data_IF_849003709230
#
_entry.id   IF_849003709230
#
_cell.length_a   1.000
_cell.length_b   1.000
_cell.length_c   1.000
_cell.angle_alpha   90.00
_cell.angle_beta   90.00
_cell.angle_gamma   90.00
#
_symmetry.space_group_name_H-M   'P 1'
#
loop_
_entity.id
_entity.type
_entity.pdbx_description
1 polymer ?
#
# COMPACT_ATOMS: atom_id res chain seq x y z
N UNK A 1 -6.16 -11.08 30.81
CA UNK A 1 -6.17 -10.41 29.57
C UNK A 1 -4.92 -9.14 29.76
N UNK A 2 -3.90 -9.37 29.14
CA UNK A 2 -3.36 -7.63 29.14
C UNK A 2 -4.07 -7.18 28.34
N UNK A 3 -3.77 -5.55 29.50
CA UNK A 3 -4.21 -4.19 28.92
C UNK A 3 -3.26 -3.64 27.51
N UNK A 4 -4.20 -3.63 26.52
CA UNK A 4 -3.27 -3.07 25.67
C UNK A 4 -3.47 -1.64 25.51
N UNK A 5 -2.10 -0.77 25.36
CA UNK A 5 -2.59 0.95 25.55
C UNK A 5 -2.59 1.27 23.90
N UNK A 6 -4.21 1.96 24.55
CA UNK A 6 -3.99 3.16 23.19
C UNK A 6 -3.07 3.23 22.52
N UNK A 7 -2.10 3.94 22.63
CA UNK A 7 -1.39 4.79 21.77
C UNK A 7 0.29 3.11 21.12
N UNK A 8 -0.54 2.20 21.51
CA UNK A 8 0.24 0.65 20.72
C UNK A 8 -0.60 0.26 19.89
N UNK A 9 -2.01 0.66 19.29
CA UNK A 9 -2.95 0.36 18.73
C UNK A 9 -3.04 0.96 17.45
N UNK A 10 -2.91 0.51 16.14
CA UNK A 10 -2.92 1.66 15.16
C UNK A 10 -4.35 0.57 14.49
N UNK A 11 -5.45 0.95 13.54
CA UNK A 11 -5.77 0.96 12.51
C UNK A 11 -5.96 1.20 11.05
N UNK A 12 -5.45 0.58 10.21
CA UNK A 12 -5.88 0.95 8.47
C UNK A 12 -6.51 0.04 7.66
N UNK A 13 -6.91 1.20 6.87
CA UNK A 13 -7.79 0.44 5.82
C UNK A 13 -7.23 0.23 4.41
N UNK A 14 -7.33 -0.91 3.81
CA UNK A 14 -6.79 -1.23 2.11
C UNK A 14 -7.78 -0.59 1.34
N UNK A 15 -7.46 0.37 0.43
CA UNK A 15 -8.85 1.14 0.17
C UNK A 15 -8.26 0.94 -1.19
N UNK A 16 -9.22 0.57 -2.65
CA UNK A 16 -8.54 0.83 -4.15
C UNK A 16 -9.79 0.12 -4.75
N UNK A 17 -9.75 0.35 -6.27
CA UNK A 17 -10.79 -0.35 -7.65
C UNK A 17 -10.14 -1.84 -6.87
N UNK A 18 -11.30 -2.65 -7.58
CA UNK A 18 -10.79 -4.12 -8.31
C UNK A 18 -9.62 -4.23 -8.83
N UNK A 19 -8.75 -5.32 -8.00
CA UNK A 19 -7.93 -5.48 -8.94
C UNK A 19 -6.20 -5.36 -8.56
N UNK A 20 -6.46 -4.37 -7.87
CA UNK A 20 -5.07 -3.21 -7.21
C UNK A 20 -4.28 -3.72 -6.61
N UNK A 21 -5.05 -5.55 -6.04
CA UNK A 21 -3.77 -5.68 -4.52
C UNK A 21 -4.01 -6.16 -3.81
N UNK A 22 -5.02 -5.28 -2.59
CA UNK A 22 -5.59 -4.95 -2.08
C UNK A 22 -5.22 -6.08 -0.60
N UNK A 23 -5.94 -7.77 -1.27
CA UNK A 23 -5.71 -9.17 -0.46
C UNK A 23 -4.43 -9.22 -0.41
N UNK A 24 -3.75 -9.03 -1.71
CA UNK A 24 -2.11 -9.41 -2.00
C UNK A 24 -1.88 -9.04 -0.80
N UNK A 25 -1.65 -7.81 -1.07
CA UNK A 25 -0.89 -6.69 0.49
C UNK A 25 -1.13 -7.18 1.61
N UNK A 26 -2.92 -7.57 2.33
CA UNK A 26 -2.70 -8.06 3.32
C UNK A 26 -1.91 -9.20 3.42
N UNK A 27 -1.84 -10.37 2.31
CA UNK A 27 -1.52 -11.70 2.54
C UNK A 27 0.37 -11.67 3.16
N UNK A 28 0.68 -10.49 2.33
CA UNK A 28 2.19 -9.94 2.76
C UNK A 28 2.29 -9.67 3.88
N UNK A 29 1.30 -8.89 4.39
CA UNK A 29 1.54 -8.13 6.14
C UNK A 29 1.69 -9.47 7.10
N UNK A 30 0.42 -10.21 6.64
CA UNK A 30 0.60 -11.65 7.37
C UNK A 30 2.01 -12.40 7.47
N UNK A 31 2.33 -12.68 6.33
CA UNK A 31 3.26 -13.41 6.01
C UNK A 31 4.64 -12.66 6.72
N UNK A 32 4.97 -11.71 6.53
CA UNK A 32 6.03 -10.84 7.08
C UNK A 32 5.82 -10.93 8.36
N UNK A 33 4.79 -10.97 9.04
CA UNK A 33 4.52 -11.23 10.51
C UNK A 33 4.86 -12.51 11.36
N UNK A 34 4.89 -13.36 10.39
CA UNK A 34 4.83 -14.52 10.61
C UNK A 34 3.77 -15.08 11.15
N UNK A 35 2.65 -14.67 10.79
CA UNK A 35 0.84 -15.75 11.02
C UNK A 35 0.73 -16.65 10.20
N UNK A 36 1.63 -16.31 8.52
CA UNK A 36 1.51 -17.11 7.73
C UNK A 36 3.03 -17.94 7.16
N UNK A 37 2.91 -18.99 7.01
CA UNK A 37 3.99 -20.05 6.83
C UNK A 37 4.34 -19.16 5.23
N UNK A 38 3.42 -19.08 4.30
CA UNK A 38 3.47 -18.77 3.04
C UNK A 38 2.48 -17.72 2.76
N UNK A 39 2.70 -17.02 1.86
CA UNK A 39 1.66 -15.87 1.08
C UNK A 39 0.78 -17.00 0.22
N UNK A 40 -1.06 -16.83 0.59
CA UNK A 40 -1.97 -16.89 -0.30
C UNK A 40 -1.56 -16.39 -1.73
N UNK A 41 -2.89 -17.53 -2.49
CA UNK A 41 -3.19 -16.67 -3.94
C UNK A 41 -4.07 -16.61 -3.96
N UNK A 42 -4.80 -15.58 -4.63
CA UNK A 42 -6.56 -15.65 -4.55
C UNK A 42 -7.08 -16.98 -6.06
N UNK A 43 -6.29 -16.74 -6.81
CA UNK A 43 -6.29 -18.09 -7.86
C UNK A 43 -6.47 -19.54 -7.49
N UNK A 44 -5.73 -19.27 -6.02
CA UNK A 44 -5.10 -20.89 -5.27
C UNK A 44 -6.21 -21.10 -4.48
N UNK A 45 -7.47 -19.79 -4.37
CA UNK A 45 -8.38 -19.70 -3.22
C UNK A 45 -7.96 -19.83 -1.29
N UNK A 46 -6.32 -19.71 -1.75
CA UNK A 46 -6.05 -19.67 -0.12
C UNK A 46 -5.72 -19.25 0.63
N UNK A 47 -6.00 -17.66 0.04
CA UNK A 47 -6.21 -15.85 1.04
C UNK A 47 -6.95 -16.58 2.02
N UNK A 48 -6.39 -15.72 3.65
CA UNK A 48 -6.64 -15.54 4.80
C UNK A 48 -8.10 -14.73 4.68
N UNK A 49 -8.26 -13.80 3.97
CA UNK A 49 -9.12 -12.52 3.75
C UNK A 49 -10.28 -12.99 3.15
N UNK A 50 -9.93 -14.03 1.87
CA UNK A 50 -11.02 -14.18 0.70
C UNK A 50 -11.61 -15.63 1.53
N UNK A 51 -12.11 -15.77 2.89
CA UNK A 51 -13.18 -17.24 3.11
C UNK A 51 -14.08 -17.69 3.14
N UNK A 52 -15.03 -16.92 2.06
CA UNK A 52 -16.43 -16.51 1.98
C UNK A 52 -16.19 -17.29 0.36
N UNK A 53 -16.69 -18.67 0.47
CA UNK A 53 -17.50 -19.55 -0.70
C UNK A 53 -18.03 -18.51 -1.71
N UNK A 54 -17.81 -17.97 -1.78
CA UNK A 54 -19.02 -17.14 -3.37
C UNK A 54 -17.76 -16.29 -3.13
N UNK A 55 -16.54 -15.76 -2.08
CA UNK A 55 -15.16 -14.90 -2.62
C UNK A 55 -14.59 -15.89 -3.49
N UNK A 56 -14.60 -16.87 -2.96
CA UNK A 56 -13.84 -17.69 -3.46
C UNK A 56 -14.26 -18.31 -4.85
N UNK A 57 -15.51 -18.72 -4.99
CA UNK A 57 -16.09 -18.94 -6.73
C UNK A 57 -15.92 -17.57 -7.55
N UNK A 58 -16.10 -16.25 -7.09
CA UNK A 58 -16.04 -15.36 -8.03
C UNK A 58 -14.41 -14.44 -8.16
N UNK A 59 -13.42 -14.82 -7.45
CA UNK A 59 -12.14 -14.52 -7.33
C UNK A 59 -12.05 -12.92 -7.14
N UNK A 60 -12.95 -12.82 -6.36
CA UNK A 60 -13.07 -11.48 -5.56
C UNK A 60 -13.69 -11.03 -4.31
N UNK A 61 -13.36 -9.85 -3.36
CA UNK A 61 -13.59 -9.74 -2.34
C UNK A 61 -15.16 -9.21 -2.19
N UNK A 62 -16.04 -9.62 -1.22
CA UNK A 62 -17.83 -9.42 -1.12
C UNK A 62 -17.67 -8.48 0.52
N UNK A 63 -16.71 -9.12 1.48
CA UNK A 63 -17.24 -8.79 2.47
C UNK A 63 -15.93 -7.53 3.19
N UNK A 64 -15.40 -6.61 3.95
CA UNK A 64 -14.30 -6.48 4.71
C UNK A 64 -13.84 -7.44 5.86
N UNK A 65 -12.75 -7.78 5.22
CA UNK A 65 -12.05 -8.62 6.11
C UNK A 65 -11.05 -7.74 7.50
N UNK A 66 -10.73 -8.64 8.40
CA UNK A 66 -10.07 -7.81 9.36
C UNK A 66 -8.85 -9.26 10.43
N UNK A 67 -7.76 -8.44 9.37
CA UNK A 67 -6.66 -9.02 10.34
C UNK A 67 -5.52 -8.04 11.74
N UNK A 68 -5.32 -9.22 12.31
CA UNK A 68 -4.55 -8.53 13.11
C UNK A 68 -3.01 -9.21 13.39
N UNK A 69 -1.92 -7.86 12.99
CA UNK A 69 -0.86 -7.89 12.49
C UNK A 69 0.13 -7.40 13.79
N UNK A 70 0.64 -7.97 14.57
CA UNK A 70 2.01 -7.18 15.09
C UNK A 70 3.02 -7.05 14.56
N UNK A 71 3.67 -6.08 14.65
CA UNK A 71 4.66 -5.02 14.42
C UNK A 71 5.37 -4.32 15.66
N UNK A 72 6.93 -4.22 15.83
CA UNK A 72 7.45 -3.42 16.47
C UNK A 72 6.91 -2.70 17.44
N UNK A 73 6.24 -4.26 18.58
CA UNK A 73 5.48 -3.92 19.86
C UNK A 73 4.45 -3.19 19.80
N UNK A 74 3.43 -2.97 18.46
CA UNK A 74 2.48 -2.56 18.35
C UNK A 74 1.32 -3.50 17.54
N UNK A 75 0.08 -3.08 17.73
CA UNK A 75 -0.76 -4.30 17.23
C UNK A 75 -1.65 -3.49 15.92
N UNK A 76 -1.28 -4.02 14.78
CA UNK A 76 -1.97 -3.21 13.75
C UNK A 76 -3.28 -4.22 13.35
N UNK A 77 -4.39 -3.34 13.17
CA UNK A 77 -5.91 -4.26 12.48
C UNK A 77 -5.96 -3.06 11.23
N UNK A 78 -5.56 -4.06 10.20
CA UNK A 78 -5.61 -4.49 8.79
C UNK A 78 -7.25 -4.87 8.05
N UNK A 79 -7.65 -3.87 7.54
CA UNK A 79 -9.60 -4.17 6.98
C UNK A 79 -8.74 -3.84 5.77
N UNK A 80 -9.09 -4.99 5.19
CA UNK A 80 -8.89 -5.69 3.54
C UNK A 80 -10.81 -5.23 3.03
N UNK A 81 -10.88 -4.52 2.23
CA UNK A 81 -12.05 -3.80 1.67
C UNK A 81 -11.90 -4.55 0.33
N UNK A 82 -13.40 -5.01 0.00
CA UNK A 82 -13.60 -5.32 -1.42
C UNK A 82 -13.54 -4.13 -2.33
N UNK A 83 -12.81 -4.58 -3.19
CA UNK A 83 -12.89 -3.25 -4.53
C UNK A 83 -13.73 -3.00 -5.54
N UNK A 84 -14.62 -3.82 -5.59
CA UNK A 84 -16.04 -3.69 -6.98
C UNK A 84 -16.80 -2.11 -6.47
N UNK A 85 -17.44 -1.03 -7.08
CA UNK A 85 -18.46 -0.70 -6.58
C UNK A 85 -19.95 -0.88 -5.98
N UNK A 86 -20.25 -1.88 -6.18
CA UNK A 86 -21.16 -2.33 -5.92
C UNK A 86 -21.14 -2.35 -4.25
N UNK A 87 -19.99 -2.59 -3.73
CA UNK A 87 -19.48 -3.20 -2.36
C UNK A 87 -18.73 -1.69 -1.95
N UNK A 88 -18.94 -0.63 -2.37
CA UNK A 88 -18.69 0.64 -1.79
C UNK A 88 -18.87 0.45 -0.20
N UNK A 89 -20.02 0.29 -0.14
CA UNK A 89 -20.59 0.59 1.17
C UNK A 89 -19.59 -0.07 2.28
N UNK A 90 -18.82 -1.01 2.09
CA UNK A 90 -17.59 -1.82 2.76
C UNK A 90 -16.58 -0.51 2.84
N UNK A 91 -15.94 -0.50 1.81
CA UNK A 91 -14.71 0.39 1.96
C UNK A 91 -15.50 2.07 2.93
N UNK A 92 -16.32 2.72 2.29
CA UNK A 92 -16.41 3.74 3.21
C UNK A 92 -16.68 3.77 5.28
N UNK A 93 -17.35 1.98 5.43
CA UNK A 93 -17.43 2.05 6.77
C UNK A 93 -15.75 1.49 6.98
N UNK A 94 -15.35 1.04 6.22
CA UNK A 94 -14.04 0.44 6.96
C UNK A 94 -12.81 1.31 7.29
N UNK A 95 -13.07 2.99 6.47
CA UNK A 95 -12.03 3.76 6.13
C UNK A 95 -12.63 4.70 7.67
N UNK A 96 -14.28 4.68 7.73
CA UNK A 96 -14.74 6.07 8.56
C UNK A 96 -13.96 5.13 10.20
N UNK A 97 -14.23 3.88 10.26
CA UNK A 97 -13.49 3.31 11.41
C UNK A 97 -11.43 3.09 11.73
N UNK A 98 -11.27 3.60 10.77
CA UNK A 98 -9.73 3.60 10.49
C UNK A 98 -9.03 4.61 11.27
N UNK A 99 -7.68 4.29 11.51
CA UNK A 99 -6.99 5.46 12.25
C UNK A 99 -6.08 6.13 10.67
N UNK A 100 -5.98 5.33 10.03
CA UNK A 100 -5.55 5.53 8.14
C UNK A 100 -5.66 4.99 7.12
N UNK A 101 -6.00 4.88 6.03
CA UNK A 101 -5.57 4.33 4.94
C UNK A 101 -4.50 4.45 4.01
N UNK A 102 -4.23 2.94 3.26
CA UNK A 102 -3.63 3.26 2.46
C UNK A 102 -4.54 2.41 0.98
N UNK A 103 -4.16 4.02 0.28
CA UNK A 103 -4.51 3.74 -1.10
C UNK A 103 -3.71 3.14 -1.87
N UNK A 104 -4.38 2.36 -2.69
CA UNK A 104 -3.58 1.20 -3.70
C UNK A 104 -3.61 1.46 -4.92
N UNK A 105 -2.77 1.91 -5.83
CA UNK A 105 -2.86 2.50 -7.25
C UNK A 105 -2.17 1.17 -8.24
N UNK A 106 -2.70 0.66 -8.80
CA UNK A 106 -1.78 -0.25 -9.92
C UNK A 106 -1.02 0.49 -10.85
N UNK A 107 0.59 0.24 -10.84
CA UNK A 107 1.45 0.56 -11.67
C UNK A 107 1.33 0.49 -13.31
N UNK A 108 0.49 -0.04 -13.67
CA UNK A 108 0.32 -0.68 -14.86
C UNK A 108 -1.06 0.47 -15.75
N UNK A 109 -1.89 0.65 -14.68
CA UNK A 109 -3.08 1.29 -15.16
C UNK A 109 -3.35 2.61 -14.44
N UNK A 110 -2.18 3.26 -13.59
CA UNK A 110 -2.34 4.35 -13.00
C UNK A 110 -3.82 5.25 -12.20
N UNK A 111 -4.18 6.41 -11.66
CA UNK A 111 -5.36 6.65 -11.46
C UNK A 111 -6.92 6.15 -12.21
N UNK A 112 -7.76 5.20 -11.58
CA UNK A 112 -8.77 5.28 -11.61
C UNK A 112 -9.57 6.06 -11.13
N UNK A 113 -11.30 6.22 -12.41
CA UNK A 113 -12.40 6.46 -11.27
C UNK A 113 -12.82 6.42 -10.05
N UNK A 114 -12.69 5.27 -9.97
CA UNK A 114 -12.72 4.57 -8.55
C UNK A 114 -11.99 4.75 -7.22
N UNK A 115 -10.31 5.04 -7.95
CA UNK A 115 -9.26 5.17 -7.21
C UNK A 115 -9.80 7.23 -6.67
N UNK A 116 -10.21 8.02 -7.58
CA UNK A 116 -10.91 9.54 -7.35
C UNK A 116 -11.51 9.32 -6.05
N UNK A 117 -12.80 8.24 -6.40
CA UNK A 117 -13.68 8.37 -5.56
C UNK A 117 -13.78 8.50 -3.71
N UNK A 118 -12.64 6.51 -3.93
CA UNK A 118 -11.58 6.54 -3.06
C UNK A 118 -11.25 7.51 -2.37
N UNK A 119 -10.57 8.10 -2.38
CA UNK A 119 -9.90 9.62 -2.14
C UNK A 119 -10.95 10.57 -1.59
N UNK A 120 -11.98 10.75 -2.31
CA UNK A 120 -12.66 11.67 -2.01
C UNK A 120 -13.35 11.06 -1.00
N UNK A 121 -13.92 10.12 0.11
CA UNK A 121 -13.68 9.75 1.08
C UNK A 121 -12.72 9.67 2.05
N UNK A 122 -11.74 9.65 1.94
CA UNK A 122 -10.10 9.78 2.56
C UNK A 122 -10.64 11.05 3.05
N UNK A 123 -10.81 12.48 2.13
CA UNK A 123 -10.99 13.76 2.49
C UNK A 123 -12.76 14.13 3.18
N UNK A 124 -13.58 13.32 3.45
CA UNK A 124 -14.40 13.60 3.70
C UNK A 124 -14.79 12.56 4.94
N UNK A 125 -13.71 11.98 5.42
CA UNK A 125 -13.94 10.97 6.64
C UNK A 125 -12.59 11.73 7.43
N UNK A 126 -11.55 12.81 6.79
CA UNK A 126 -10.84 13.50 7.38
C UNK A 126 -9.35 12.45 7.99
N UNK A 127 -9.52 11.26 7.48
CA UNK A 127 -8.56 10.03 6.84
C UNK A 127 -7.46 10.30 6.65
N UNK A 128 -6.18 10.23 7.63
CA UNK A 128 -4.79 10.21 6.91
C UNK A 128 -4.38 8.89 6.20
N UNK A 129 -4.14 9.21 4.61
CA UNK A 129 -3.95 8.38 3.58
C UNK A 129 -2.44 8.67 3.09
N UNK A 130 -1.95 7.08 2.94
CA UNK A 130 -0.66 7.36 2.29
C UNK A 130 -0.87 6.16 0.55
N UNK A 131 -0.24 6.40 -0.36
CA UNK A 131 -0.52 6.12 -1.49
C UNK A 131 0.07 4.85 -1.49
N UNK A 132 0.15 3.70 -1.72
CA UNK A 132 0.68 2.40 -2.70
C UNK A 132 0.58 1.68 -3.88
N UNK A 133 1.54 2.33 -4.74
CA UNK A 133 1.98 1.52 -6.14
C UNK A 133 2.14 0.20 -5.75
N UNK A 134 0.86 -0.03 -6.50
CA UNK A 134 1.35 -1.51 -6.57
C UNK A 134 1.73 -2.22 -7.73
N UNK A 135 2.18 -3.74 -8.21
CA UNK A 135 2.60 -4.34 -9.56
C UNK A 135 3.67 -3.39 -10.53
N UNK A 136 4.28 -3.13 -9.72
CA UNK A 136 5.65 -2.58 -10.44
C UNK A 136 6.70 -3.59 -10.80
N UNK A 137 6.53 -5.05 -10.88
CA UNK A 137 6.89 -5.94 -11.21
C UNK A 137 6.45 -6.28 -12.66
N UNK A 138 5.13 -5.69 -13.34
CA UNK A 138 4.33 -5.96 -14.12
C UNK A 138 4.78 -5.21 -15.61
N UNK A 139 5.06 -5.93 -16.95
CA UNK A 139 5.01 -5.24 -17.94
C UNK A 139 4.23 -4.01 -17.92
N UNK A 140 4.67 -2.94 -19.04
CA UNK A 140 4.50 -1.46 -18.53
C UNK A 140 4.13 -0.75 -17.61
N UNK A 141 4.48 -0.89 -16.13
CA UNK A 141 4.95 -0.28 -15.14
C UNK A 141 5.46 0.55 -15.00
N UNK A 142 4.94 2.08 -14.53
CA UNK A 142 5.69 3.21 -15.14
C UNK A 142 5.74 3.87 -13.90
N UNK A 143 6.22 3.88 -12.78
CA UNK A 143 6.49 4.67 -11.49
C UNK A 143 5.81 6.25 -11.44
N UNK A 144 7.33 6.90 -12.64
CA UNK A 144 6.97 8.05 -12.48
C UNK A 144 5.61 8.59 -13.12
N UNK A 145 5.11 7.92 -14.22
CA UNK A 145 3.96 8.44 -14.76
C UNK A 145 2.67 8.11 -13.48
N UNK A 146 2.85 7.04 -13.03
CA UNK A 146 1.84 6.43 -12.12
C UNK A 146 1.48 8.04 -10.70
N UNK A 147 3.02 8.66 -10.30
CA UNK A 147 3.00 9.85 -9.48
C UNK A 147 2.44 10.79 -10.07
N UNK A 148 3.14 11.14 -11.26
CA UNK A 148 2.38 12.48 -11.81
C UNK A 148 1.09 12.39 -11.66
N UNK A 149 0.40 11.42 -12.06
CA UNK A 149 -1.36 10.74 -12.51
C UNK A 149 -1.33 11.16 -11.11
N UNK A 150 -1.08 10.85 -9.88
CA UNK A 150 -1.55 10.92 -8.60
C UNK A 150 -1.50 12.59 -8.73
N UNK A 151 -0.65 13.08 -8.31
CA UNK A 151 -0.30 14.50 -8.43
C UNK A 151 -1.45 15.22 -9.40
N UNK A 152 -2.03 14.89 -10.43
CA UNK A 152 -2.62 15.59 -11.47
C UNK A 152 -4.28 15.81 -11.18
N UNK A 153 -4.51 14.64 -10.25
CA UNK A 153 -5.85 13.71 -10.52
C UNK A 153 -6.38 13.72 -9.08
N UNK A 154 -5.21 13.46 -7.91
CA UNK A 154 -5.72 13.11 -6.71
C UNK A 154 -5.01 14.51 -5.99
N UNK A 155 -3.96 14.87 -5.95
CA UNK A 155 -3.10 15.48 -4.54
C UNK A 155 -2.17 15.51 -5.18
N UNK A 156 -1.55 17.38 -5.64
CA UNK A 156 -0.66 17.41 -5.71
C UNK A 156 0.68 17.79 -4.58
N UNK A 157 0.08 17.55 -3.95
CA UNK A 157 0.85 17.37 -2.19
C UNK A 157 1.39 15.97 -2.20
N UNK A 158 1.29 15.04 -2.81
CA UNK A 158 1.38 13.30 -2.78
C UNK A 158 3.22 13.38 -3.19
N UNK A 159 3.99 13.01 -2.62
CA UNK A 159 5.25 12.99 -2.75
C UNK A 159 5.93 11.46 -2.66
N UNK A 160 6.63 11.12 -3.07
CA UNK A 160 7.68 9.42 -2.98
C UNK A 160 8.21 9.54 -1.65
N UNK A 161 8.11 8.68 -0.87
CA UNK A 161 9.02 8.56 0.19
C UNK A 161 9.81 7.09 -0.31
N UNK A 162 9.46 6.53 -1.43
CA UNK A 162 10.25 5.12 -1.29
C UNK A 162 10.18 5.25 -3.60
N UNK A 163 11.39 5.23 -3.98
CA UNK A 163 11.96 5.06 -5.23
C UNK A 163 12.23 3.76 -5.76
N UNK A 164 11.75 3.24 -6.75
CA UNK A 164 12.10 1.53 -7.43
C UNK A 164 13.30 2.15 -7.65
N UNK A 165 13.52 0.65 -7.20
CA UNK A 165 15.10 0.05 -7.75
C UNK A 165 14.95 -0.97 -9.42
N UNK A 166 15.16 -0.41 -10.48
CA UNK A 166 14.40 -1.06 -11.40
C UNK A 166 13.40 -1.12 -11.82
N UNK A 167 12.79 -1.38 -12.81
CA UNK A 167 11.33 -1.27 -13.49
C UNK A 167 10.83 -3.21 -14.27
N UNK A 168 9.78 -3.40 -14.27
CA UNK A 168 8.87 -4.63 -14.44
C UNK A 168 9.43 -6.05 -13.77
N UNK A 169 10.10 -6.38 -15.10
CA UNK A 169 11.37 -7.54 -14.80
C UNK A 169 12.33 -7.71 -14.19
N UNK A 170 12.74 -6.41 -13.88
CA UNK A 170 14.40 -6.00 -13.44
C UNK A 170 13.93 -5.12 -11.99
N UNK A 171 12.94 -4.94 -11.46
CA UNK A 171 12.33 -4.31 -10.36
C UNK A 171 12.85 -5.10 -8.98
N UNK A 172 13.88 -4.73 -8.28
CA UNK A 172 14.78 -5.10 -7.30
C UNK A 172 14.72 -4.85 -6.27
N UNK A 173 14.18 -4.02 -5.91
CA UNK A 173 14.43 -2.96 -4.70
C UNK A 173 13.76 -1.98 -4.79
N UNK A 174 14.18 -0.88 -3.49
CA UNK A 174 13.63 0.59 -3.13
C UNK A 174 14.59 0.90 -2.32
N UNK A 175 14.34 2.59 -2.77
CA UNK A 175 15.50 3.17 -2.26
C UNK A 175 14.54 4.02 -0.96
N UNK A 176 14.31 4.11 0.06
CA UNK A 176 13.82 4.77 0.83
C UNK A 176 15.03 6.62 1.35
N UNK A 177 13.57 7.35 0.65
CA UNK A 177 14.36 9.12 0.30
C UNK A 177 15.38 9.70 1.55
N UNK A 178 13.72 9.31 2.59
CA UNK A 178 14.34 10.04 4.07
C UNK A 178 15.88 9.74 4.27
N UNK A 179 15.75 8.43 4.64
CA UNK A 179 17.19 7.58 5.17
C UNK A 179 17.54 7.85 4.06
N UNK A 180 18.39 7.43 2.85
CA UNK A 180 19.18 7.23 2.01
C UNK A 180 19.67 5.84 1.81
N UNK A 181 18.79 4.74 2.17
CA UNK A 181 19.08 3.39 2.05
C UNK A 181 18.28 2.91 1.37
N UNK A 182 19.28 2.00 0.55
CA UNK A 182 18.10 0.71 -0.61
C UNK A 182 17.98 -0.54 0.44
N UNK A 183 17.25 -0.97 -0.25
CA UNK A 183 16.76 -2.54 0.33
C UNK A 183 16.26 -3.21 -1.12
N UNK A 184 17.28 -4.34 -1.26
CA UNK A 184 17.62 -5.08 -1.86
C UNK A 184 16.98 -6.62 -2.21
N UNK A 185 15.54 -6.86 -2.65
CA UNK A 185 15.04 -8.24 -2.33
C UNK A 185 15.68 -9.37 -3.02
N UNK A 186 15.75 -10.53 -3.05
CA UNK A 186 15.91 -11.74 -3.71
C UNK A 186 15.13 -12.11 -4.66
N UNK A 187 14.10 -11.43 -4.85
CA UNK A 187 12.74 -11.95 -5.88
C UNK A 187 12.62 -13.61 -5.19
N UNK A 188 12.83 -13.79 -4.87
CA UNK A 188 12.51 -15.87 -4.59
C UNK A 188 11.36 -15.63 -3.56
N UNK A 189 10.29 -14.90 -3.25
CA UNK A 189 9.40 -14.99 -2.78
C UNK A 189 9.47 -14.80 -1.04
N UNK A 190 10.38 -14.70 -0.89
CA UNK A 190 10.76 -14.53 0.78
C UNK A 190 11.02 -13.00 1.25
N UNK A 191 10.94 -13.02 2.73
CA UNK A 191 10.73 -11.63 2.62
C UNK A 191 12.36 -10.99 3.20
N UNK A 192 13.30 -11.92 3.02
CA UNK A 192 14.54 -11.09 2.83
C UNK A 192 15.45 -9.91 2.13
N UNK A 193 15.94 -9.33 2.70
CA UNK A 193 16.09 -8.49 1.63
C UNK A 193 17.88 -7.81 2.06
N UNK A 194 18.15 -7.20 1.97
CA UNK A 194 19.99 -6.65 1.80
C UNK A 194 19.57 -5.28 1.85
N UNK A 195 19.95 -4.82 3.06
CA UNK A 195 20.12 -3.04 3.59
C UNK A 195 21.52 -2.83 2.67
N UNK A 196 21.34 -1.36 1.83
CA UNK A 196 22.33 -1.07 1.57
C UNK A 196 22.91 0.82 1.39
N UNK A 197 23.58 1.19 0.58
CA UNK A 197 23.50 2.51 0.00
C UNK A 197 22.51 2.77 -0.92
N UNK A 198 22.43 4.43 -1.16
CA UNK A 198 22.05 4.39 -2.72
C UNK A 198 22.82 4.27 -3.70
N UNK A 199 21.86 3.31 -5.16
CA UNK A 199 22.79 3.00 -6.10
C UNK A 199 23.22 4.40 -6.66
N UNK A 200 24.60 4.59 -7.54
CA UNK A 200 24.85 5.35 -8.42
C UNK A 200 24.23 6.22 -9.05
N UNK A 201 23.53 5.23 -10.19
CA UNK A 201 22.62 6.00 -11.17
C UNK A 201 21.11 6.66 -10.41
N UNK A 202 20.96 5.81 -9.48
CA UNK A 202 19.91 6.96 -8.43
C UNK A 202 20.09 8.10 -7.47
N UNK A 203 21.40 8.47 -7.94
CA UNK A 203 21.52 9.34 -6.69
C UNK A 203 21.04 10.75 -6.66
N UNK A 204 21.16 11.17 -7.88
CA UNK A 204 19.98 12.70 -7.94
C UNK A 204 18.77 12.60 -8.32
N UNK A 205 18.14 11.74 -8.71
CA UNK A 205 16.74 11.17 -8.53
C UNK A 205 16.45 10.85 -6.85
N UNK A 206 17.36 10.59 -6.53
CA UNK A 206 16.99 10.31 -4.80
C UNK A 206 17.10 11.74 -4.10
N UNK A 207 17.85 12.34 -4.44
CA UNK A 207 18.16 13.49 -3.89
C UNK A 207 17.16 14.88 -4.30
N UNK A 208 16.56 14.93 -5.87
CA UNK A 208 15.98 15.66 -6.23
C UNK A 208 14.24 15.46 -5.41
N UNK A 209 14.13 14.04 -5.35
CA UNK A 209 13.22 13.43 -4.33
C UNK A 209 13.02 13.59 -2.81
N UNK A 210 14.23 13.94 -2.09
CA UNK A 210 14.51 14.29 -0.94
C UNK A 210 14.20 15.81 -0.55
N UNK A 211 14.29 16.67 -1.62
CA UNK A 211 14.38 17.88 -1.54
C UNK A 211 13.20 18.30 -1.91
N UNK A 212 12.42 17.73 -2.94
CA UNK A 212 10.71 18.19 -2.57
C UNK A 212 10.10 17.64 -1.47
N UNK A 213 10.26 16.35 -1.00
CA UNK A 213 9.71 16.15 -0.06
C UNK A 213 9.80 16.73 1.42
N UNK A 214 11.42 16.84 1.60
CA UNK A 214 11.65 18.31 2.80
C UNK A 214 11.07 19.60 2.86
N UNK A 215 10.51 19.69 1.42
CA UNK A 215 10.18 21.37 0.98
C UNK A 215 8.36 21.13 1.35
N UNK A 216 7.92 20.13 0.64
CA UNK A 216 6.15 19.57 1.28
C UNK A 216 6.35 19.53 2.95
N UNK A 217 7.17 18.74 3.54
CA UNK A 217 7.39 19.16 4.63
C UNK A 217 7.22 19.94 5.72
N UNK A 218 7.95 20.96 4.66
CA UNK A 218 8.30 22.30 5.74
C UNK A 218 6.93 23.55 5.51
N UNK A 219 6.61 23.10 4.40
CA UNK A 219 4.94 23.63 4.03
C UNK A 219 3.68 23.04 4.47
N UNK A 220 3.91 22.46 5.48
CA UNK A 220 2.92 21.69 6.09
C UNK A 220 2.71 21.79 7.52
N UNK A 221 3.72 21.95 8.56
CA UNK A 221 4.38 22.10 9.15
C UNK A 221 3.51 23.99 9.85
N UNK A 222 4.39 24.58 8.68
CA UNK A 222 3.88 26.06 8.81
C UNK A 222 2.28 26.74 8.64
N UNK A 223 1.45 25.59 7.99
CA UNK A 223 0.08 25.72 8.33
C UNK A 223 -0.57 25.36 9.58
#
# INVERSE_FOLDING_TARGET
>A
MGTRKPEDIRSIALISHGGAGKTSLNEAFLYDAGLISRMGRIEDKNTVSDFDSEEQKRGISISTSLATVPYKNKTIYVLDTPGFADFVGEQRCAMRVSDGALVLVNATAGVEVQTQSVWAFAENFETPAIFFISKLDRENADFDSVVSDIQENISDRAVPLYLPIGSELNFKGLVNVLTGKSYMYKGDGSKDFTEGDVPADMADAVSSARETLVERAVEADDE
#
